data_IF_376668277674
#
_entry.id   IF_376668277674
#
_cell.length_a   1.000
_cell.length_b   1.000
_cell.length_c   1.000
_cell.angle_alpha   90.00
_cell.angle_beta   90.00
_cell.angle_gamma   90.00
#
_symmetry.space_group_name_H-M   'P 1'
#
loop_
_entity.id
_entity.type
_entity.pdbx_description
1 polymer ?
#
# COMPACT_ATOMS: atom_id res chain seq x y z
N UNK A 1 23.64 15.63 -12.63
CA UNK A 1 24.14 15.75 -11.43
C UNK A 1 24.78 14.55 -10.75
N UNK A 2 25.90 14.29 -11.03
CA UNK A 2 25.81 12.79 -10.05
C UNK A 2 25.84 13.08 -8.73
N UNK A 3 25.70 11.77 -7.92
CA UNK A 3 25.66 12.08 -6.71
C UNK A 3 27.06 12.23 -5.77
N UNK A 4 27.95 12.30 -6.57
CA UNK A 4 29.07 12.76 -5.76
C UNK A 4 29.43 14.84 -6.35
N UNK A 5 28.83 14.67 -7.51
CA UNK A 5 28.60 16.38 -7.22
C UNK A 5 27.56 16.89 -6.41
N UNK A 6 26.46 16.16 -6.07
CA UNK A 6 25.06 16.72 -5.09
C UNK A 6 26.34 16.71 -3.86
N UNK A 7 26.94 15.59 -3.30
CA UNK A 7 27.69 15.72 -2.15
C UNK A 7 29.03 16.65 -1.91
N UNK A 8 29.82 17.07 -3.10
CA UNK A 8 30.13 18.03 -2.90
C UNK A 8 29.45 19.53 -3.01
N UNK A 9 28.90 20.20 -3.88
CA UNK A 9 27.99 21.18 -3.47
C UNK A 9 27.35 20.89 -2.13
N UNK A 10 26.80 20.24 -1.44
CA UNK A 10 26.06 20.52 -0.18
C UNK A 10 27.06 20.40 1.15
N UNK A 11 28.05 19.85 0.80
CA UNK A 11 29.47 20.19 1.87
C UNK A 11 29.87 21.66 1.58
N UNK A 12 30.09 22.23 0.23
CA UNK A 12 30.43 23.40 0.10
C UNK A 12 29.31 24.19 0.50
N UNK A 13 28.13 24.53 0.18
CA UNK A 13 26.72 24.99 0.78
C UNK A 13 26.98 25.16 2.63
N UNK A 14 27.21 24.54 2.98
CA UNK A 14 27.57 23.71 4.69
C UNK A 14 28.66 24.76 5.10
N UNK A 15 29.54 24.70 4.47
CA UNK A 15 31.11 25.76 4.87
C UNK A 15 30.30 27.30 4.49
N UNK A 16 29.25 27.59 3.65
CA UNK A 16 29.55 28.74 2.99
C UNK A 16 28.89 29.44 4.28
N UNK A 17 27.56 28.38 4.63
CA UNK A 17 26.67 28.90 5.77
C UNK A 17 27.16 29.08 7.58
N UNK A 18 28.24 27.91 7.82
CA UNK A 18 29.06 28.06 8.66
C UNK A 18 30.42 28.98 8.99
N UNK A 19 30.56 29.08 7.65
CA UNK A 19 32.15 30.12 8.18
C UNK A 19 31.86 31.61 7.01
N UNK A 20 30.97 32.02 6.79
CA UNK A 20 30.56 33.04 5.94
C UNK A 20 29.43 33.14 6.38
N UNK A 21 29.20 35.30 6.24
CA UNK A 21 27.99 35.44 6.34
C UNK A 21 27.20 35.89 4.70
N UNK A 22 27.20 35.08 3.78
CA UNK A 22 26.77 35.26 2.62
C UNK A 22 25.77 34.78 2.13
N UNK A 23 25.24 33.76 3.21
CA UNK A 23 24.02 33.17 3.25
C UNK A 23 22.52 34.60 3.57
N UNK A 24 22.92 35.13 4.22
CA UNK A 24 22.30 36.35 5.13
C UNK A 24 22.64 37.55 4.35
N UNK A 25 23.61 37.87 3.94
CA UNK A 25 23.91 39.33 3.18
C UNK A 25 23.76 39.12 1.09
N UNK A 26 23.76 37.74 0.99
CA UNK A 26 23.76 37.95 -0.73
C UNK A 26 22.51 37.15 -0.59
N UNK A 27 21.26 37.71 -1.27
CA UNK A 27 20.47 36.95 -1.37
C UNK A 27 20.06 36.00 -2.72
N UNK A 28 21.24 36.07 -3.52
CA UNK A 28 21.54 34.71 -4.45
C UNK A 28 22.46 34.36 -4.08
N UNK A 29 23.00 33.38 -3.05
CA UNK A 29 23.77 32.95 -2.18
C UNK A 29 22.83 31.87 -1.51
N UNK A 30 21.87 33.18 -0.91
CA UNK A 30 20.45 32.55 -0.16
C UNK A 30 19.51 31.37 -1.20
N UNK A 31 19.32 32.11 -1.97
CA UNK A 31 18.26 31.50 -3.08
C UNK A 31 18.76 29.95 -3.49
N UNK A 32 20.55 30.34 -3.87
CA UNK A 32 20.84 29.13 -4.70
C UNK A 32 20.94 27.66 -3.24
N UNK A 33 21.50 28.31 -2.13
CA UNK A 33 21.99 27.50 -0.95
C UNK A 33 20.28 26.82 -0.59
N UNK A 34 19.04 27.49 -0.58
CA UNK A 34 17.81 27.12 -0.49
C UNK A 34 17.47 26.25 -1.56
N UNK A 35 17.63 26.35 -2.89
CA UNK A 35 17.04 25.64 -3.81
C UNK A 35 17.73 24.02 -4.16
N UNK A 36 19.39 24.46 -3.49
CA UNK A 36 20.48 22.70 -3.05
C UNK A 36 19.73 21.93 -2.30
N UNK A 37 19.03 22.43 -1.01
CA UNK A 37 18.33 22.10 0.05
C UNK A 37 17.29 21.18 -0.13
N UNK A 38 16.22 22.51 -1.19
CA UNK A 38 14.86 21.97 -1.21
C UNK A 38 15.12 20.73 -2.23
N UNK A 39 16.04 20.83 -3.56
CA UNK A 39 16.14 19.85 -4.08
C UNK A 39 16.63 18.15 -3.86
N UNK A 40 17.46 18.58 -2.73
CA UNK A 40 17.94 16.90 -1.88
C UNK A 40 16.59 16.79 -1.06
N UNK A 41 15.78 17.28 -0.17
CA UNK A 41 14.22 17.06 0.32
C UNK A 41 13.46 16.15 -0.46
N UNK A 42 13.09 16.87 -1.86
CA UNK A 42 12.45 16.64 -2.91
C UNK A 42 12.95 15.40 -3.47
N UNK A 43 14.18 14.73 -3.46
CA UNK A 43 14.60 13.29 -3.91
C UNK A 43 14.03 12.66 -2.92
N UNK A 44 14.81 12.60 -1.18
CA UNK A 44 14.75 12.14 -0.79
C UNK A 44 12.80 11.71 -0.02
N UNK A 45 12.11 12.85 -0.36
CA UNK A 45 10.96 12.17 -0.19
C UNK A 45 10.07 11.40 -1.69
N UNK A 46 10.24 11.85 -2.76
CA UNK A 46 10.06 10.96 -4.10
C UNK A 46 10.54 9.42 -3.59
N UNK A 47 11.77 8.86 -3.06
CA UNK A 47 12.44 7.55 -2.84
C UNK A 47 11.54 7.32 -2.11
N UNK A 48 10.98 7.72 -0.66
CA UNK A 48 10.00 7.31 0.32
C UNK A 48 8.62 7.02 -0.38
N UNK A 49 7.70 7.94 -0.92
CA UNK A 49 6.74 7.85 -1.85
C UNK A 49 6.72 6.74 -2.45
N UNK A 50 8.14 6.30 -3.03
CA UNK A 50 7.82 5.09 -3.97
C UNK A 50 8.23 4.01 -2.89
N UNK A 51 8.72 3.73 -1.91
CA UNK A 51 8.72 2.68 -1.02
C UNK A 51 7.41 2.17 -0.34
N UNK A 52 7.01 3.46 0.52
CA UNK A 52 5.57 3.56 0.53
C UNK A 52 4.10 3.10 -0.06
N UNK A 53 5.01 3.45 -1.35
CA UNK A 53 3.54 2.79 -2.48
C UNK A 53 4.14 1.53 -3.16
N UNK A 54 5.40 1.08 -2.88
CA UNK A 54 5.21 -0.46 -2.79
C UNK A 54 4.70 -1.46 -1.98
N UNK A 55 5.17 -0.92 -0.43
CA UNK A 55 4.76 -1.46 0.59
C UNK A 55 3.16 -1.88 1.10
N UNK A 56 2.12 -0.74 0.51
CA UNK A 56 0.76 -0.26 -0.04
C UNK A 56 0.32 -1.00 -0.92
N UNK A 57 0.64 -1.45 -1.87
CA UNK A 57 0.75 -2.05 -3.12
C UNK A 57 0.41 -3.24 -2.48
N UNK A 58 1.49 -4.42 -1.64
CA UNK A 58 1.56 -5.63 -1.28
C UNK A 58 0.67 -5.92 -0.20
N UNK A 59 0.33 -4.88 0.41
CA UNK A 59 -0.51 -4.93 1.90
C UNK A 59 -2.31 -5.06 0.81
N UNK A 60 -2.02 -3.77 -0.01
CA UNK A 60 -4.00 -4.03 -0.91
C UNK A 60 -4.21 -5.35 -1.68
N UNK A 61 -2.65 -6.29 -1.99
CA UNK A 61 -2.90 -7.26 -3.05
C UNK A 61 -3.34 -8.45 -2.27
N UNK A 62 -2.49 -8.79 -0.49
CA UNK A 62 -2.52 -9.59 0.78
C UNK A 62 -4.35 -9.82 0.63
N UNK A 63 -4.65 -8.03 1.28
CA UNK A 63 -6.09 -8.25 1.59
C UNK A 63 -7.09 -8.28 0.14
N UNK A 64 -7.08 -8.37 -0.89
CA UNK A 64 -7.73 -8.88 -2.14
C UNK A 64 -7.65 -10.09 -2.06
N UNK A 65 -7.25 -10.63 -1.88
CA UNK A 65 -6.77 -12.18 -2.03
C UNK A 65 -7.43 -12.98 -0.79
N UNK A 66 -6.95 -12.54 0.62
CA UNK A 66 -8.23 -12.87 1.45
C UNK A 66 -9.95 -13.02 1.51
N UNK A 67 -9.98 -11.11 0.99
CA UNK A 67 -11.94 -11.03 0.69
C UNK A 67 -12.30 -12.08 -0.65
N UNK A 68 -11.26 -12.13 -1.83
CA UNK A 68 -11.63 -13.55 -2.42
C UNK A 68 -11.96 -14.94 -1.92
N UNK A 69 -11.19 -15.39 -1.18
CA UNK A 69 -11.20 -16.65 -0.48
C UNK A 69 -12.37 -16.96 -0.15
N UNK A 70 -12.46 -15.74 1.44
CA UNK A 70 -13.77 -15.71 1.65
C UNK A 70 -15.02 -15.66 1.25
N UNK A 71 -15.15 -15.14 -0.16
CA UNK A 71 -16.39 -15.01 -1.22
C UNK A 71 -16.40 -16.17 -1.62
N UNK A 72 -15.50 -16.99 -2.06
CA UNK A 72 -15.26 -18.14 -2.75
C UNK A 72 -15.72 -19.39 -1.41
N UNK A 73 -15.34 -19.15 -0.52
CA UNK A 73 -16.01 -20.11 0.49
C UNK A 73 -17.26 -19.63 0.88
N UNK A 74 -17.73 -18.49 0.75
CA UNK A 74 -18.81 -18.34 1.21
C UNK A 74 -19.98 -18.69 -0.22
N UNK A 75 -19.81 -18.93 -1.27
CA UNK A 75 -20.64 -19.52 -2.67
C UNK A 75 -20.75 -20.60 -2.22
N UNK A 76 -19.61 -21.49 -1.56
CA UNK A 76 -19.55 -22.78 -1.39
C UNK A 76 -20.34 -22.99 -0.43
N UNK A 77 -19.89 -22.78 0.78
CA UNK A 77 -21.42 -23.03 1.94
C UNK A 77 -22.86 -22.60 1.86
N UNK A 78 -23.37 -21.65 0.73
CA UNK A 78 -24.65 -21.35 0.32
C UNK A 78 -25.20 -22.67 -0.49
N UNK A 79 -24.08 -23.04 -1.72
CA UNK A 79 -24.49 -24.50 -2.46
C UNK A 79 -24.56 -25.86 -1.50
N UNK A 80 -23.92 -26.19 -0.79
CA UNK A 80 -23.72 -27.07 0.56
C UNK A 80 -25.06 -27.00 1.16
N UNK A 81 -25.13 -25.87 1.87
CA UNK A 81 -26.66 -25.10 2.45
C UNK A 81 -27.68 -25.65 1.29
N UNK A 82 -27.63 -25.32 0.48
CA UNK A 82 -28.86 -25.57 -0.55
C UNK A 82 -29.17 -27.41 -0.93
N UNK A 83 -28.04 -28.02 -1.36
CA UNK A 83 -28.22 -28.91 -1.42
C UNK A 83 -28.56 -30.12 -0.34
N UNK A 84 -28.59 -29.66 1.16
CA UNK A 84 -28.76 -30.21 2.01
C UNK A 84 -30.20 -30.10 2.09
N UNK A 85 -31.14 -28.94 1.80
CA UNK A 85 -31.95 -28.29 1.68
C UNK A 85 -33.18 -29.40 0.87
N UNK A 86 -32.72 -29.44 -0.35
CA UNK A 86 -33.14 -30.56 -1.17
C UNK A 86 -33.28 -31.97 -1.16
N UNK A 87 -32.17 -32.32 0.08
CA UNK A 87 -32.00 -33.86 0.17
C UNK A 87 -32.69 -34.05 1.80
N UNK A 88 -33.07 -33.26 2.47
CA UNK A 88 -34.11 -32.81 3.27
C UNK A 88 -35.36 -32.93 2.80
N UNK A 89 -36.10 -32.45 1.91
CA UNK A 89 -37.32 -32.38 1.42
C UNK A 89 -37.58 -33.61 0.67
N UNK A 90 -36.71 -34.25 -0.30
CA UNK A 90 -37.23 -35.81 -0.48
C UNK A 90 -36.86 -36.76 0.38
N UNK A 91 -36.13 -36.46 2.08
CA UNK A 91 -36.70 -37.57 3.13
C UNK A 91 -37.29 -37.36 3.62
N UNK A 92 -38.60 -35.89 3.72
CA UNK A 92 -39.49 -35.61 4.45
C UNK A 92 -40.46 -36.05 3.71
N UNK A 93 -40.68 -36.38 2.31
CA UNK A 93 -41.29 -36.56 1.55
C UNK A 93 -41.27 -38.50 1.23
N UNK A 94 -39.67 -39.13 1.65
CA UNK A 94 -40.24 -40.34 1.60
C UNK A 94 -41.10 -40.83 2.82
N UNK A 95 -40.37 -39.78 4.12
CA UNK A 95 -40.94 -40.73 5.76
C UNK A 95 -42.63 -40.23 5.77
N UNK A 96 -43.08 -39.17 5.48
CA UNK A 96 -44.27 -39.22 4.66
C UNK A 96 -44.86 -40.21 4.09
N UNK A 97 -44.53 -41.06 3.17
CA UNK A 97 -44.54 -42.25 2.49
C UNK A 97 -44.64 -43.06 3.27
N UNK A 98 -43.88 -43.68 4.02
CA UNK A 98 -44.32 -44.64 4.75
C UNK A 98 -44.90 -44.60 6.09
N UNK A 99 -45.13 -43.34 6.62
CA UNK A 99 -45.52 -43.22 7.50
C UNK A 99 -47.45 -43.36 6.65
N UNK A 100 -47.67 -42.98 5.93
CA UNK A 100 -48.56 -43.76 5.52
C UNK A 100 -49.54 -45.17 4.94
N UNK A 101 -48.33 -45.97 5.13
CA UNK A 101 -48.23 -47.29 5.04
C UNK A 101 -48.22 -48.11 5.52
N UNK A 102 -47.80 -47.26 7.16
CA UNK A 102 -48.51 -47.84 8.53
C UNK A 102 -49.48 -47.50 9.01
#
# INVERSE_FOLDING_TARGET
>A
MTDMEKKVLMRICTKIVAETELYVTDPEMQNLIDWVCVSGQIKENNNRIRELTGEYKQIESGCREGVREKLERMKEVCRERDNLFEQQNDLKERQRRIEKAL
#
